data_IF_316958391829
#
_entry.id   IF_316958391829
#
_cell.length_a   1.000
_cell.length_b   1.000
_cell.length_c   1.000
_cell.angle_alpha   90.00
_cell.angle_beta   90.00
_cell.angle_gamma   90.00
#
_symmetry.space_group_name_H-M   'P 1'
#
loop_
_entity.id
_entity.type
_entity.pdbx_description
1 polymer ?
#
# COMPACT_ATOMS: atom_id res chain seq x y z
N UNK A 1 14.87 -4.03 15.30
CA UNK A 1 14.34 -5.29 14.86
C UNK A 1 13.30 -4.61 13.63
N UNK A 2 13.05 -4.78 12.21
CA UNK A 2 12.66 -4.22 11.45
C UNK A 2 11.02 -4.79 11.65
N UNK A 3 10.01 -3.75 10.95
CA UNK A 3 8.70 -4.00 11.17
C UNK A 3 8.38 -5.18 10.24
N UNK A 4 9.22 -5.67 9.18
CA UNK A 4 8.81 -6.75 8.70
C UNK A 4 9.02 -8.19 9.50
N UNK A 5 9.49 -8.12 10.81
CA UNK A 5 10.05 -9.02 11.46
C UNK A 5 9.03 -9.79 12.15
N UNK A 6 7.10 -8.82 12.48
CA UNK A 6 6.14 -9.31 12.47
C UNK A 6 5.57 -10.36 11.32
N UNK A 7 5.44 -10.25 10.17
CA UNK A 7 5.76 -10.83 9.01
C UNK A 7 5.55 -12.70 9.30
N UNK A 8 6.57 -12.88 9.95
CA UNK A 8 6.63 -14.78 9.76
C UNK A 8 6.52 -15.32 11.12
N UNK A 9 6.28 -14.50 12.57
CA UNK A 9 6.44 -15.79 13.33
C UNK A 9 4.85 -16.64 13.84
N UNK A 10 4.87 -17.51 13.87
CA UNK A 10 3.57 -18.49 14.10
C UNK A 10 3.72 -19.63 13.71
N UNK A 11 3.57 -20.88 14.28
CA UNK A 11 3.67 -22.13 13.85
C UNK A 11 2.70 -23.32 13.18
N UNK A 12 2.77 -24.18 12.33
CA UNK A 12 2.27 -24.83 11.36
C UNK A 12 0.19 -25.17 11.56
N UNK A 13 0.03 -24.78 10.47
CA UNK A 13 -1.24 -25.98 9.86
C UNK A 13 -0.90 -27.35 9.29
N UNK A 14 -0.70 -28.44 9.82
CA UNK A 14 -1.16 -29.63 8.83
C UNK A 14 -1.83 -29.64 7.77
N UNK A 15 -1.07 -29.62 6.66
CA UNK A 15 -2.03 -30.31 5.54
C UNK A 15 -2.31 -31.65 5.32
N UNK A 16 -3.39 -32.04 5.79
CA UNK A 16 -3.90 -33.47 5.89
C UNK A 16 -4.13 -33.94 4.24
N UNK A 17 -3.39 -34.90 3.86
CA UNK A 17 -2.99 -35.75 2.47
C UNK A 17 -5.06 -36.47 2.60
N UNK A 18 -5.40 -35.80 1.55
CA UNK A 18 -6.88 -36.72 1.17
C UNK A 18 -6.98 -36.23 -0.49
N UNK A 19 -7.66 -37.06 -0.99
CA UNK A 19 -7.72 -37.47 -2.28
C UNK A 19 -8.35 -35.88 -2.94
N UNK A 20 -7.94 -35.60 -4.15
CA UNK A 20 -8.62 -34.15 -5.10
C UNK A 20 -9.98 -34.01 -4.45
N UNK A 21 -10.58 -33.68 -3.50
CA UNK A 21 -12.28 -33.24 -3.77
C UNK A 21 -12.50 -31.97 -4.94
N UNK A 22 -13.11 -32.11 -5.62
CA UNK A 22 -12.84 -30.97 -6.86
C UNK A 22 -12.70 -29.42 -5.93
N UNK A 23 -12.07 -28.89 -6.61
CA UNK A 23 -11.45 -27.64 -6.17
C UNK A 23 -12.83 -26.49 -6.27
N UNK A 24 -12.69 -26.05 -5.09
CA UNK A 24 -13.96 -24.62 -4.23
C UNK A 24 -13.20 -23.45 -4.98
N UNK A 25 -13.90 -22.19 -5.19
CA UNK A 25 -13.49 -21.01 -5.25
C UNK A 25 -13.55 -20.85 -3.48
N UNK A 26 -12.15 -20.52 -2.94
CA UNK A 26 -12.11 -20.13 -1.80
C UNK A 26 -11.57 -18.66 -1.41
N UNK A 27 -11.43 -17.61 -2.49
CA UNK A 27 -11.30 -16.33 -2.31
C UNK A 27 -11.98 -14.77 -2.73
N UNK A 28 -12.33 -14.26 -2.54
CA UNK A 28 -13.72 -13.38 -2.48
C UNK A 28 -12.55 -12.23 -2.98
N UNK A 29 -12.13 -11.39 -3.58
CA UNK A 29 -11.57 -10.20 -4.42
C UNK A 29 -12.93 -8.87 -3.61
N UNK A 30 -12.05 -8.36 -3.06
CA UNK A 30 -13.39 -6.85 -2.91
C UNK A 30 -13.86 -6.64 -4.23
N UNK A 31 -13.14 -6.79 -5.19
CA UNK A 31 -13.89 -5.75 -6.43
C UNK A 31 -15.06 -6.53 -7.26
N UNK A 32 -15.21 -7.88 -6.85
CA UNK A 32 -16.30 -8.75 -6.86
C UNK A 32 -17.80 -8.76 -6.44
N UNK A 33 -17.53 -7.72 -4.59
CA UNK A 33 -18.54 -7.48 -4.55
C UNK A 33 -19.59 -5.65 -4.46
N UNK A 34 -18.28 -5.42 -5.44
CA UNK A 34 -19.24 -4.11 -5.85
C UNK A 34 -19.33 -3.36 -7.28
N UNK A 35 -20.14 -3.10 -7.91
CA UNK A 35 -20.88 -2.87 -9.15
C UNK A 35 -19.59 -1.36 -9.49
N UNK A 36 -19.08 -0.96 -10.30
CA UNK A 36 -17.96 -0.01 -11.13
C UNK A 36 -18.03 0.95 -10.50
N UNK A 37 -19.85 1.36 -10.67
CA UNK A 37 -20.18 2.95 -9.87
C UNK A 37 -20.06 3.49 -8.95
N UNK A 38 -19.95 1.87 -8.22
CA UNK A 38 -19.98 1.40 -6.33
C UNK A 38 -18.23 1.35 -5.81
N UNK A 39 -17.92 1.55 -6.58
CA UNK A 39 -16.43 1.23 -6.24
C UNK A 39 -15.51 1.97 -5.01
N UNK A 40 -16.10 3.65 -5.01
CA UNK A 40 -15.68 4.68 -4.53
C UNK A 40 -16.44 4.55 -3.14
N UNK A 41 -16.02 3.76 -2.46
CA UNK A 41 -16.69 4.05 -0.78
C UNK A 41 -15.91 5.13 0.37
N UNK A 42 -16.70 6.67 0.66
CA UNK A 42 -16.18 7.48 1.12
C UNK A 42 -15.76 6.52 2.50
N UNK A 43 -15.02 7.13 3.89
CA UNK A 43 -14.27 6.81 4.54
C UNK A 43 -15.44 7.26 5.86
N UNK A 44 -16.07 6.10 6.35
CA UNK A 44 -17.04 6.69 7.79
C UNK A 44 -15.93 6.84 8.49
N UNK A 45 -17.01 7.56 9.99
CA UNK A 45 -16.00 7.74 10.59
C UNK A 45 -14.88 6.75 11.27
N UNK A 46 -15.59 5.55 11.49
CA UNK A 46 -15.11 4.65 12.14
C UNK A 46 -14.49 3.52 10.92
N UNK A 47 -14.47 4.08 10.25
CA UNK A 47 -13.61 3.00 9.36
C UNK A 47 -11.55 3.43 9.84
N UNK A 48 -11.03 4.36 10.14
CA UNK A 48 -10.31 4.40 10.44
C UNK A 48 -9.74 4.06 12.17
N UNK A 49 -10.73 3.20 12.31
CA UNK A 49 -10.30 3.34 13.74
C UNK A 49 -9.37 1.99 13.89
N UNK A 50 -8.11 2.15 14.56
CA UNK A 50 -7.22 0.69 15.58
C UNK A 50 -8.46 0.04 15.23
N UNK A 51 -8.46 -1.41 15.54
CA UNK A 51 -9.29 -2.48 15.41
C UNK A 51 -8.42 -3.72 16.63
N UNK A 52 -6.85 -3.10 16.49
CA UNK A 52 -6.30 -4.03 17.65
C UNK A 52 -6.56 -5.37 17.51
N UNK A 53 -6.39 -5.89 15.99
CA UNK A 53 -6.44 -7.24 15.72
C UNK A 53 -6.34 -8.49 16.01
N UNK A 54 -6.79 -9.76 16.59
CA UNK A 54 -6.31 -10.46 17.22
C UNK A 54 -5.68 -11.65 16.57
N UNK A 55 -5.33 -13.06 16.61
CA UNK A 55 -4.55 -13.99 16.21
C UNK A 55 -3.55 -13.93 15.18
N UNK A 56 -3.14 -14.31 13.89
CA UNK A 56 -2.18 -14.18 13.36
C UNK A 56 -2.69 -12.85 12.35
N UNK A 57 -3.02 -11.60 12.36
CA UNK A 57 -3.15 -10.53 12.24
C UNK A 57 -1.69 -9.49 12.05
N UNK A 58 -1.87 -8.76 11.39
CA UNK A 58 -0.91 -7.08 11.23
C UNK A 58 -2.21 -6.45 11.09
N UNK A 59 -2.10 -5.39 11.99
CA UNK A 59 -2.99 -3.61 11.39
C UNK A 59 -1.52 -2.46 11.23
N UNK A 60 -1.65 -2.00 10.63
CA UNK A 60 -0.48 -0.78 9.81
C UNK A 60 -1.19 -0.05 9.36
N UNK A 61 -0.70 1.62 10.07
CA UNK A 61 -0.68 3.10 9.88
C UNK A 61 0.17 3.57 9.48
N UNK A 62 0.12 3.76 7.75
CA UNK A 62 1.37 4.10 7.39
C UNK A 62 1.36 5.60 6.35
N UNK A 63 2.29 6.64 6.87
CA UNK A 63 2.39 8.20 6.32
C UNK A 63 3.36 7.94 4.92
N UNK A 64 3.14 8.28 4.34
CA UNK A 64 4.05 8.42 3.05
C UNK A 64 4.30 10.17 2.80
N UNK A 65 5.46 10.82 2.34
CA UNK A 65 5.85 12.04 2.28
C UNK A 65 6.91 11.85 1.06
N UNK A 66 6.20 13.02 0.22
CA UNK A 66 7.82 13.14 -1.21
C UNK A 66 8.03 14.45 -0.59
N UNK A 67 9.20 15.09 -0.56
CA UNK A 67 9.23 16.25 0.30
C UNK A 67 9.98 17.77 -1.40
N UNK A 68 9.78 18.66 -0.22
CA UNK A 68 10.00 19.60 -1.49
C UNK A 68 11.72 19.89 -1.70
N UNK A 69 12.32 19.22 -1.67
CA UNK A 69 14.11 18.88 -1.36
C UNK A 69 13.76 17.66 -2.63
N UNK A 70 13.15 16.81 -3.27
CA UNK A 70 13.59 15.71 -3.38
C UNK A 70 13.05 14.82 -2.56
N UNK A 71 13.29 14.42 -1.76
CA UNK A 71 13.88 13.69 -0.52
C UNK A 71 12.14 13.28 -0.29
N UNK A 72 12.36 11.98 0.42
CA UNK A 72 10.80 10.73 0.87
C UNK A 72 11.22 10.31 2.15
N UNK A 73 10.16 10.38 2.58
CA UNK A 73 9.91 9.88 4.05
C UNK A 73 8.97 8.59 3.77
N UNK A 74 8.86 7.33 4.44
CA UNK A 74 7.57 6.74 4.85
C UNK A 74 8.26 6.57 6.83
N UNK A 75 6.76 7.02 7.08
CA UNK A 75 6.77 7.07 8.80
C UNK A 75 5.30 6.05 9.48
N UNK A 76 5.49 4.72 9.37
CA UNK A 76 4.72 3.09 9.87
C UNK A 76 4.55 3.08 11.39
N UNK A 77 3.20 3.19 11.38
CA UNK A 77 3.38 2.38 12.73
C UNK A 77 2.93 1.04 12.31
N UNK A 78 3.29 -0.14 13.63
CA UNK A 78 2.38 -1.93 13.22
C UNK A 78 2.15 -2.12 14.65
N UNK A 79 0.71 -2.75 14.60
CA UNK A 79 0.27 -3.41 15.23
C UNK A 79 0.38 -4.65 15.26
N UNK A 80 0.91 -5.60 15.98
CA UNK A 80 0.97 -7.19 16.20
C UNK A 80 0.57 -7.73 17.37
N UNK A 81 -0.53 -8.60 17.54
CA UNK A 81 -0.99 -9.49 18.75
C UNK A 81 -0.09 -10.48 18.52
N UNK A 82 0.82 -10.82 17.91
CA UNK A 82 1.96 -12.13 17.74
C UNK A 82 2.94 -12.31 18.87
N UNK A 83 2.93 -11.65 20.29
CA UNK A 83 3.55 -11.65 21.28
C UNK A 83 3.25 -12.52 22.31
N UNK A 84 4.18 -12.76 22.69
CA UNK A 84 4.06 -14.27 24.04
C UNK A 84 3.32 -14.05 25.40
N UNK A 85 2.87 -12.56 25.29
CA UNK A 85 2.01 -12.09 26.19
C UNK A 85 1.16 -10.69 26.32
N UNK A 86 1.86 -9.92 25.07
CA UNK A 86 1.12 -8.29 24.97
C UNK A 86 1.44 -8.12 23.17
N UNK A 87 0.88 -7.59 22.69
CA UNK A 87 0.79 -7.23 21.26
C UNK A 87 2.20 -6.51 21.17
N UNK A 88 2.76 -6.73 19.82
CA UNK A 88 4.07 -6.00 19.63
C UNK A 88 3.84 -4.93 19.22
N UNK A 89 4.06 -3.55 19.34
CA UNK A 89 3.25 -2.60 18.28
C UNK A 89 4.67 -1.67 18.53
N UNK A 90 5.19 -1.10 16.90
CA UNK A 90 6.25 -0.65 16.38
C UNK A 90 6.31 0.32 15.48
N UNK A 91 7.02 1.48 15.86
CA UNK A 91 7.09 2.06 14.87
C UNK A 91 8.36 2.55 13.99
N UNK A 92 8.03 2.23 12.46
CA UNK A 92 9.27 2.13 12.11
C UNK A 92 9.68 3.52 10.69
N UNK A 93 10.70 4.29 10.57
CA UNK A 93 10.72 5.83 10.17
C UNK A 93 11.99 5.18 8.63
N UNK A 94 11.57 5.57 7.41
CA UNK A 94 12.61 5.77 6.54
C UNK A 94 12.68 7.21 6.01
N UNK A 95 13.82 7.44 6.11
CA UNK A 95 14.24 8.72 5.12
C UNK A 95 15.04 7.99 3.75
N UNK A 96 15.17 8.88 2.69
CA UNK A 96 15.84 8.91 1.81
C UNK A 96 15.59 9.85 0.60
N UNK A 97 17.29 10.52 0.47
CA UNK A 97 17.59 11.83 -0.50
C UNK A 97 18.18 11.25 -1.56
N UNK A 98 17.71 11.30 -2.29
CA UNK A 98 17.62 11.10 -4.04
C UNK A 98 19.19 11.64 -4.74
N UNK A 99 19.57 12.70 -3.83
CA UNK A 99 20.64 13.67 -4.50
C UNK A 99 21.64 13.54 -3.59
N UNK A 100 21.62 13.00 -2.63
CA UNK A 100 22.71 12.77 -1.62
C UNK A 100 23.12 10.89 -1.32
N UNK A 101 21.92 10.41 -1.69
CA UNK A 101 22.15 8.88 -1.25
C UNK A 101 22.37 8.64 0.35
N UNK A 102 21.58 9.70 0.93
CA UNK A 102 21.38 9.27 2.20
C UNK A 102 20.63 8.69 2.66
N UNK A 103 20.10 7.19 3.41
CA UNK A 103 18.72 6.64 3.54
C UNK A 103 19.43 6.09 4.91
N UNK A 104 18.39 6.26 5.43
CA UNK A 104 17.98 5.50 6.59
C UNK A 104 16.91 5.30 6.85
N UNK A 105 16.87 4.20 7.77
CA UNK A 105 16.09 2.95 8.46
C UNK A 105 16.17 2.74 9.85
N UNK A 106 15.03 3.17 10.78
CA UNK A 106 15.01 3.01 12.22
C UNK A 106 13.37 2.77 12.53
N UNK A 107 13.81 1.54 13.30
CA UNK A 107 12.78 0.92 13.86
C UNK A 107 12.16 0.44 15.16
N UNK A 108 11.56 0.72 15.79
CA UNK A 108 11.03 0.96 17.60
C UNK A 108 10.37 -0.12 17.85
N UNK A 109 10.53 -1.00 18.54
CA UNK A 109 9.96 -1.28 19.60
C UNK A 109 9.39 -0.48 20.62
N UNK A 110 7.85 -0.46 21.03
CA UNK A 110 7.59 0.77 21.22
C UNK A 110 6.60 0.27 22.65
N UNK A 111 6.66 0.66 23.96
CA UNK A 111 5.54 0.15 25.28
C UNK A 111 4.54 0.99 25.48
N UNK A 112 3.90 0.48 26.38
CA UNK A 112 2.61 1.26 26.84
C UNK A 112 1.77 1.75 25.78
N UNK A 113 1.76 1.66 24.53
CA UNK A 113 0.58 1.25 23.45
C UNK A 113 -0.60 1.50 23.89
N UNK A 114 -1.28 2.75 23.39
CA UNK A 114 -3.61 2.71 24.02
C UNK A 114 -3.45 3.62 22.80
N UNK A 115 -4.42 2.51 22.42
CA UNK A 115 -5.68 3.95 21.51
C UNK A 115 -6.39 4.69 22.10
N UNK A 116 -6.44 5.97 21.96
CA UNK A 116 -7.16 7.12 22.37
C UNK A 116 -8.42 6.76 21.70
N UNK A 117 -9.66 7.51 22.77
CA UNK A 117 -11.36 7.38 22.92
C UNK A 117 -11.67 7.60 21.36
N UNK A 118 -10.65 9.09 20.73
CA UNK A 118 -11.87 8.85 19.33
C UNK A 118 -11.10 7.37 18.28
N UNK A 119 -10.56 6.73 18.79
CA UNK A 119 -10.27 5.47 18.24
C UNK A 119 -9.31 5.32 17.13
N UNK A 120 -9.17 6.40 16.74
CA UNK A 120 -8.37 6.97 15.32
C UNK A 120 -6.81 7.65 15.55
N UNK A 121 -6.87 8.05 16.89
CA UNK A 121 -5.57 8.51 17.47
C UNK A 121 -4.82 7.17 18.75
N UNK A 122 -3.80 7.78 18.66
CA UNK A 122 -2.94 6.44 19.54
C UNK A 122 -1.64 7.02 20.01
N UNK A 123 -1.03 6.53 20.73
CA UNK A 123 0.19 6.80 22.09
C UNK A 123 0.88 5.73 22.51
N UNK A 124 1.99 5.53 22.75
CA UNK A 124 3.16 5.27 23.54
C UNK A 124 4.23 5.79 23.98
N UNK A 125 4.92 4.98 24.34
CA UNK A 125 6.17 6.01 25.59
C UNK A 125 6.92 6.49 24.62
N UNK A 126 7.44 6.17 23.35
CA UNK A 126 7.77 6.66 22.03
C UNK A 126 7.47 8.00 20.90
N UNK A 127 6.29 8.35 21.04
CA UNK A 127 4.74 8.38 19.96
C UNK A 127 3.80 9.09 20.41
N UNK A 128 3.33 9.67 19.81
CA UNK A 128 1.90 10.45 19.91
C UNK A 128 1.64 10.73 18.47
N UNK A 129 0.45 10.44 18.29
CA UNK A 129 -0.27 10.58 17.12
C UNK A 129 -1.94 10.97 16.87
N UNK A 130 -2.62 12.12 17.18
CA UNK A 130 -3.69 12.60 17.05
C UNK A 130 -4.31 12.97 15.73
N UNK A 131 -5.55 12.55 15.51
CA UNK A 131 -6.37 12.83 14.49
C UNK A 131 -7.45 13.88 14.99
N UNK A 132 -7.55 14.61 14.40
CA UNK A 132 -8.66 15.97 14.31
C UNK A 132 -9.14 15.97 12.70
N UNK A 133 -10.35 15.82 13.38
CA UNK A 133 -11.33 16.63 12.12
C UNK A 133 -11.32 17.87 12.18
N UNK A 134 -11.34 18.93 11.08
CA UNK A 134 -11.25 20.23 11.02
C UNK A 134 -12.75 20.89 10.28
N UNK A 135 -13.03 22.15 10.61
CA UNK A 135 -14.28 22.29 10.04
C UNK A 135 -15.03 22.79 8.96
N UNK A 136 -13.52 22.98 8.22
CA UNK A 136 -13.52 23.06 6.74
C UNK A 136 -13.96 21.35 5.92
N UNK A 137 -14.21 20.55 6.38
CA UNK A 137 -14.11 18.85 6.09
C UNK A 137 -13.16 18.13 5.77
N UNK A 138 -11.44 19.26 5.96
CA UNK A 138 -10.30 18.55 6.04
C UNK A 138 -10.34 17.69 7.66
N UNK A 139 -9.40 16.59 7.39
CA UNK A 139 -8.71 15.61 8.25
C UNK A 139 -7.45 15.43 8.56
N UNK A 140 -6.49 15.90 9.40
CA UNK A 140 -5.29 16.02 10.29
C UNK A 140 -4.90 14.99 11.40
N UNK A 141 -3.96 14.34 10.70
CA UNK A 141 -2.90 13.88 12.06
C UNK A 141 -1.60 14.75 12.34
N UNK A 142 -1.33 14.92 13.34
CA UNK A 142 -0.22 15.09 13.94
C UNK A 142 0.40 14.34 14.55
N UNK A 143 1.51 14.40 14.29
CA UNK A 143 2.35 13.08 14.75
C UNK A 143 3.66 13.42 15.62
N UNK A 144 4.02 13.18 16.80
CA UNK A 144 5.22 13.72 17.16
C UNK A 144 6.19 11.96 17.82
N UNK A 145 7.72 11.52 17.87
CA UNK A 145 7.75 10.67 18.01
C UNK A 145 9.65 11.39 18.26
N UNK A 146 9.85 10.26 19.36
CA UNK A 146 11.48 9.80 19.67
C UNK A 146 11.85 8.82 19.46
N UNK A 147 12.22 8.63 18.16
CA UNK A 147 12.98 6.82 18.25
C UNK A 147 14.14 6.78 18.86
N UNK A 148 15.31 7.74 18.48
CA UNK A 148 16.41 7.69 19.49
C UNK A 148 17.07 8.92 19.88
N UNK A 149 18.10 8.86 20.24
CA UNK A 149 18.77 9.75 20.59
C UNK A 149 19.33 10.93 19.25
N UNK A 150 18.92 10.34 17.75
CA UNK A 150 19.43 10.86 16.47
C UNK A 150 18.25 10.92 15.87
N UNK A 151 17.09 10.84 16.32
CA UNK A 151 15.86 10.61 14.95
C UNK A 151 14.59 10.95 16.27
N UNK A 152 14.43 12.27 15.60
CA UNK A 152 12.47 13.36 16.46
C UNK A 152 12.39 13.21 15.46
N UNK A 153 10.52 13.15 15.25
CA UNK A 153 9.61 13.48 14.13
C UNK A 153 8.44 14.58 15.02
N UNK A 154 8.43 15.69 13.96
CA UNK A 154 7.47 16.23 14.40
C UNK A 154 6.60 17.25 13.40
N UNK A 155 5.71 16.16 12.82
CA UNK A 155 4.80 16.79 11.76
C UNK A 155 3.79 16.39 11.59
N UNK A 156 2.75 17.22 10.64
CA UNK A 156 0.91 17.21 10.53
C UNK A 156 1.11 16.32 8.87
N UNK A 157 0.22 15.52 8.83
CA UNK A 157 -0.20 15.38 7.36
C UNK A 157 -1.87 15.52 7.43
N UNK A 158 -2.35 16.46 6.81
CA UNK A 158 -3.62 16.99 6.35
C UNK A 158 -4.37 16.61 5.34
N UNK A 159 -5.34 15.87 5.19
CA UNK A 159 -6.59 15.50 3.54
C UNK A 159 -6.97 16.30 3.54
N UNK A 160 -7.34 17.27 2.37
CA UNK A 160 -8.30 17.84 1.73
C UNK A 160 -9.70 17.54 2.17
N UNK A 161 -10.60 18.40 2.13
CA UNK A 161 -11.89 17.79 2.02
C UNK A 161 -12.19 17.42 0.18
N UNK A 162 -11.44 17.87 -0.45
CA UNK A 162 -11.82 17.59 -2.01
C UNK A 162 -10.78 16.26 -2.25
N UNK A 163 -9.63 15.86 -1.73
CA UNK A 163 -8.77 14.41 -1.17
C UNK A 163 -9.92 13.85 -0.76
N UNK A 164 -11.07 12.93 -0.65
CA UNK A 164 -11.69 12.41 -0.14
C UNK A 164 -11.12 11.01 0.07
N UNK A 165 -10.96 10.60 1.28
CA UNK A 165 -10.38 9.30 2.03
C UNK A 165 -11.15 8.28 1.41
N UNK A 166 -10.77 7.30 0.66
CA UNK A 166 -11.74 5.64 0.02
C UNK A 166 -11.56 4.83 0.95
N UNK A 167 -12.30 3.61 0.64
CA UNK A 167 -11.88 2.22 0.46
C UNK A 167 -12.86 1.61 -0.42
N UNK A 168 -12.47 0.56 -0.87
CA UNK A 168 -13.02 0.33 -2.11
C UNK A 168 -14.36 -0.44 -2.11
N UNK A 169 -15.49 0.41 -2.44
CA UNK A 169 -16.71 -0.23 -2.08
C UNK A 169 -17.59 0.16 -0.69
N UNK A 170 -18.87 0.53 -1.04
CA UNK A 170 -19.60 1.47 0.19
C UNK A 170 -19.96 0.17 1.44
N UNK A 171 -19.94 0.85 2.28
CA UNK A 171 -20.91 0.41 3.75
C UNK A 171 -19.54 -0.42 4.31
N UNK A 172 -19.81 -1.64 5.62
CA UNK A 172 -19.06 -2.16 6.35
C UNK A 172 -18.20 -3.25 5.53
N UNK A 173 -18.50 -3.64 4.18
CA UNK A 173 -17.62 -4.43 4.06
C UNK A 173 -16.60 -4.09 2.72
N UNK A 174 -16.92 -3.08 2.55
CA UNK A 174 -16.23 -2.04 1.92
C UNK A 174 -14.91 -1.80 2.29
N UNK A 175 -13.88 -2.49 0.90
CA UNK A 175 -12.30 -2.32 1.14
C UNK A 175 -11.89 -3.93 1.59
N UNK A 176 -13.00 -4.68 1.32
CA UNK A 176 -12.41 -6.69 2.36
C UNK A 176 -11.97 -7.11 0.65
N UNK A 177 -10.99 -8.23 1.38
CA UNK A 177 -10.95 -9.47 0.20
C UNK A 177 -11.26 -10.75 1.44
N UNK A 178 -11.96 -11.30 1.29
CA UNK A 178 -12.00 -12.62 2.14
C UNK A 178 -11.40 -13.89 1.44
N UNK A 179 -10.64 -14.67 2.46
CA UNK A 179 -9.83 -16.01 2.31
C UNK A 179 -10.96 -17.03 2.85
N UNK A 180 -10.79 -18.48 2.52
CA UNK A 180 -11.38 -19.38 2.82
C UNK A 180 -12.83 -19.67 1.96
N UNK A 181 -13.52 -20.76 2.22
CA UNK A 181 -14.76 -21.30 1.06
C UNK A 181 -15.71 -20.61 1.90
N UNK A 182 -16.38 -20.02 2.83
CA UNK A 182 -16.82 -19.17 3.25
C UNK A 182 -16.76 -17.80 3.72
N UNK A 183 -17.40 -16.77 2.73
CA UNK A 183 -16.53 -15.45 3.10
C UNK A 183 -17.67 -14.97 3.86
N UNK A 184 -18.84 -15.47 4.73
CA UNK A 184 -19.55 -15.22 5.84
C UNK A 184 -18.39 -15.89 7.55
N UNK A 185 -17.76 -16.80 7.36
CA UNK A 185 -16.91 -17.10 8.04
C UNK A 185 -15.68 -17.39 7.50
N UNK A 186 -14.67 -15.99 7.51
CA UNK A 186 -14.07 -16.13 6.33
C UNK A 186 -12.34 -16.89 7.49
N UNK A 187 -11.47 -17.42 6.50
CA UNK A 187 -10.30 -18.01 7.16
C UNK A 187 -9.12 -16.68 7.54
N UNK A 188 -9.63 -15.77 6.46
CA UNK A 188 -8.55 -14.25 6.32
C UNK A 188 -9.37 -13.63 5.57
N UNK A 189 -8.77 -11.89 6.04
CA UNK A 189 -8.98 -11.08 5.18
C UNK A 189 -7.98 -10.06 4.84
N UNK A 190 -8.24 -9.22 3.90
CA UNK A 190 -7.43 -8.13 3.53
C UNK A 190 -8.32 -7.13 3.23
N UNK A 191 -7.92 -5.94 4.38
CA UNK A 191 -8.15 -4.60 4.07
C UNK A 191 -7.72 -3.38 3.65
N UNK A 192 -7.72 -2.05 2.68
CA UNK A 192 -7.24 -1.41 2.93
C UNK A 192 -8.09 0.03 3.04
N UNK A 193 -7.41 1.19 3.45
CA UNK A 193 -8.25 2.78 3.34
C UNK A 193 -7.27 3.89 3.29
N UNK A 194 -7.53 4.60 2.24
CA UNK A 194 -6.48 5.59 1.78
C UNK A 194 -7.09 7.05 2.26
N UNK A 195 -6.00 7.66 2.24
CA UNK A 195 -6.11 9.00 2.16
C UNK A 195 -5.16 9.33 0.81
N UNK A 196 -5.48 9.14 -0.20
CA UNK A 196 -4.75 9.33 -1.73
C UNK A 196 -3.67 10.87 -2.00
N UNK A 197 -4.44 11.65 -1.21
CA UNK A 197 -3.13 12.83 -1.34
C UNK A 197 -3.62 13.57 0.07
N UNK A 198 -2.32 13.93 0.28
CA UNK A 198 -2.16 14.72 1.64
C UNK A 198 -1.04 15.85 1.37
N UNK A 199 -1.26 16.88 2.33
CA UNK A 199 -0.03 18.00 2.43
C UNK A 199 0.95 17.04 3.68
N UNK A 200 1.65 17.40 3.82
CA UNK A 200 2.38 17.27 4.99
C UNK A 200 3.65 18.69 5.32
N UNK A 201 3.50 18.67 6.55
CA UNK A 201 3.97 20.01 7.08
C UNK A 201 5.27 20.00 8.68
N UNK A 202 5.99 20.54 8.81
CA UNK A 202 7.03 20.41 9.72
C UNK A 202 8.24 19.94 10.23
N UNK A 203 9.08 19.04 11.04
CA UNK A 203 10.01 18.77 10.99
C UNK A 203 10.55 17.29 11.00
N UNK A 204 11.92 16.80 10.29
CA UNK A 204 12.18 15.76 11.44
C UNK A 204 13.40 16.31 11.96
N UNK A 205 13.91 15.61 12.70
CA UNK A 205 15.60 16.20 13.23
C UNK A 205 16.34 14.71 13.14
N UNK A 206 17.42 15.02 12.69
CA UNK A 206 18.30 13.42 12.12
C UNK A 206 19.45 13.85 12.68
N UNK A 207 19.78 13.41 13.51
CA UNK A 207 21.40 13.68 13.82
C UNK A 207 21.65 14.83 14.47
N UNK A 208 20.78 15.47 14.79
CA UNK A 208 21.02 16.71 15.03
C UNK A 208 20.57 17.91 13.84
N UNK A 209 20.33 17.59 12.87
CA UNK A 209 20.00 18.76 11.64
C UNK A 209 18.77 18.48 11.44
N UNK A 210 18.04 19.72 11.66
CA UNK A 210 16.33 19.99 10.85
C UNK A 210 16.75 19.37 9.80
N UNK A 211 15.73 18.84 9.23
CA UNK A 211 15.14 18.35 8.17
C UNK A 211 14.03 19.22 7.91
N UNK A 212 13.29 19.99 6.88
CA UNK A 212 12.46 20.36 6.52
C UNK A 212 11.08 19.61 6.42
N UNK A 213 10.04 19.07 6.61
CA UNK A 213 9.28 18.19 6.05
C UNK A 213 7.81 18.36 5.59
N UNK A 214 7.62 20.00 4.81
CA UNK A 214 7.04 20.30 4.07
C UNK A 214 7.14 19.75 2.57
N UNK A 215 5.54 18.90 2.31
CA UNK A 215 5.88 18.48 0.84
C UNK A 215 4.14 17.48 0.80
N UNK A 216 4.06 16.62 -0.17
CA UNK A 216 2.67 15.99 -0.32
C UNK A 216 3.27 14.39 -0.30
N UNK A 217 1.89 13.61 -0.32
CA UNK A 217 1.97 12.12 0.03
C UNK A 217 0.71 11.83 -0.40
N UNK A 218 0.84 10.14 0.67
CA UNK A 218 -0.47 9.30 1.21
C UNK A 218 -0.05 8.66 2.65
N UNK A 219 -2.03 8.56 3.11
CA UNK A 219 -1.94 8.01 4.08
C UNK A 219 -2.67 6.74 3.59
N UNK A 220 -2.08 5.12 4.58
CA UNK A 220 -2.91 4.21 4.13
C UNK A 220 -3.11 3.19 5.80
N UNK A 221 -4.07 3.43 5.83
CA UNK A 221 -4.39 2.02 7.22
C UNK A 221 -4.77 0.51 6.60
N UNK A 222 -3.69 -0.43 6.89
CA UNK A 222 -4.39 -2.04 5.97
C UNK A 222 -4.10 -2.62 7.07
N UNK A 223 -5.70 -3.37 7.21
CA UNK A 223 -5.02 -4.90 7.83
C UNK A 223 -5.12 -5.89 7.17
N UNK A 224 -3.73 -7.01 7.73
CA UNK A 224 -4.31 -7.96 6.84
C UNK A 224 -4.28 -9.29 7.87
N UNK A 225 -5.49 -9.83 7.82
CA UNK A 225 -6.32 -10.52 9.03
C UNK A 225 -5.92 -12.05 9.04
N UNK A 226 -4.75 -12.53 8.51
CA UNK A 226 -3.70 -13.80 8.22
C UNK A 226 -2.50 -13.66 7.96
N UNK A 227 -1.48 -15.04 8.01
CA UNK A 227 0.08 -14.71 7.21
C UNK A 227 0.16 -13.93 6.54
N UNK A 228 1.04 -13.21 6.01
CA UNK A 228 1.39 -12.02 4.86
C UNK A 228 1.83 -13.31 4.04
N UNK A 229 2.48 -14.46 4.11
CA UNK A 229 3.17 -15.35 3.09
C UNK A 229 1.73 -16.41 2.32
N UNK A 230 0.60 -16.39 3.27
CA UNK A 230 -0.61 -16.50 2.66
C UNK A 230 -1.58 -15.82 1.85
N UNK A 231 -1.07 -14.77 1.86
CA UNK A 231 -2.03 -14.13 1.24
C UNK A 231 -1.90 -13.88 0.04
N UNK A 232 -0.52 -13.74 -0.17
CA UNK A 232 0.03 -13.17 -1.25
C UNK A 232 1.63 -13.89 -1.92
N UNK A 233 1.41 -14.32 -3.20
CA UNK A 233 2.77 -14.47 -3.72
C UNK A 233 3.63 -13.35 -4.22
N UNK A 234 2.85 -12.21 -5.09
CA UNK A 234 3.32 -11.14 -5.59
C UNK A 234 2.69 -10.12 -4.95
N UNK A 235 3.43 -8.46 -4.64
CA UNK A 235 2.40 -7.19 -4.36
C UNK A 235 3.44 -6.57 -5.26
N UNK A 236 2.24 -5.02 -5.94
CA UNK A 236 2.89 -4.03 -6.42
C UNK A 236 2.32 -2.81 -6.13
N UNK A 237 2.99 -1.82 -5.52
CA UNK A 237 2.75 -0.79 -4.58
C UNK A 237 3.34 0.62 -5.73
N UNK A 238 2.25 1.99 -6.18
CA UNK A 238 2.74 2.54 -6.66
C UNK A 238 1.96 3.72 -5.91
N UNK A 239 3.20 5.00 -5.92
CA UNK A 239 3.28 6.50 -4.59
C UNK A 239 3.43 7.39 -6.02
N UNK A 240 2.46 7.47 -7.10
CA UNK A 240 3.19 8.96 -7.86
C UNK A 240 2.27 10.08 -7.02
N UNK A 241 3.49 11.12 -6.93
CA UNK A 241 3.16 12.35 -6.24
C UNK A 241 3.75 13.20 -7.72
N UNK A 242 2.76 14.33 -7.84
CA UNK A 242 3.01 15.40 -8.47
C UNK A 242 2.77 16.85 -8.31
N UNK A 243 3.92 17.86 -7.87
CA UNK A 243 3.12 19.50 -7.64
C UNK A 243 2.11 20.06 -8.78
N UNK A 244 2.16 19.28 -10.14
CA UNK A 244 1.19 19.92 -10.94
C UNK A 244 0.02 20.04 -11.32
N UNK A 245 -0.75 21.21 -11.82
CA UNK A 245 -2.32 21.77 -11.34
C UNK A 245 -2.37 21.77 -10.21
N UNK A 246 -1.70 21.82 -9.21
CA UNK A 246 -1.97 22.29 -7.41
C UNK A 246 -2.01 21.40 -6.82
N UNK A 247 -1.51 19.73 -7.15
CA UNK A 247 -1.17 18.90 -6.37
C UNK A 247 -2.64 17.57 -6.96
N UNK A 248 -1.45 16.25 -7.43
CA UNK A 248 -2.04 15.66 -8.26
C UNK A 248 -1.68 14.05 -7.61
N UNK A 249 -1.72 12.77 -7.45
CA UNK A 249 -1.93 11.82 -7.53
C UNK A 249 -2.20 10.35 -8.06
N UNK A 250 -1.01 9.33 -8.12
CA UNK A 250 -1.74 8.34 -8.37
C UNK A 250 -1.18 7.32 -7.60
N UNK A 251 -2.23 6.29 -6.80
CA UNK A 251 -2.02 5.54 -5.70
C UNK A 251 -2.45 4.09 -6.27
N UNK A 252 -1.47 3.13 -6.24
CA UNK A 252 -2.03 1.91 -7.02
C UNK A 252 -1.52 0.69 -6.00
N UNK A 253 -2.37 -0.68 -5.39
CA UNK A 253 -2.16 -1.55 -4.77
C UNK A 253 -2.37 -2.32 -5.76
N UNK A 254 -1.47 -3.66 -5.90
CA UNK A 254 -1.86 -4.77 -6.78
C UNK A 254 -1.11 -6.19 -5.57
N UNK A 255 -2.07 -7.51 -5.52
CA UNK A 255 -1.64 -8.06 -4.67
C UNK A 255 -1.60 -9.09 -6.00
N UNK A 256 -1.00 -10.33 -6.07
CA UNK A 256 -1.29 -11.99 -6.77
C UNK A 256 -1.63 -13.26 -5.34
N UNK A 257 -2.74 -13.72 -5.31
CA UNK A 257 -2.66 -14.67 -4.07
C UNK A 257 -1.98 -16.08 -4.34
N UNK A 258 -1.33 -16.46 -4.03
CA UNK A 258 -0.70 -17.80 -3.59
C UNK A 258 -1.35 -19.16 -4.30
N UNK A 259 -1.46 -19.77 -5.01
CA UNK A 259 -1.84 -21.00 -5.56
C UNK A 259 -2.96 -21.90 -4.70
N UNK A 260 -2.72 -21.40 -3.36
CA UNK A 260 -4.03 -22.37 -2.46
C UNK A 260 -5.38 -21.39 -2.10
N UNK A 261 -5.32 -20.07 -3.37
CA UNK A 261 -6.23 -19.22 -2.67
C UNK A 261 -6.33 -18.44 -3.99
N UNK A 262 -8.23 -19.17 -4.76
CA UNK A 262 -8.19 -18.00 -5.94
C UNK A 262 -9.59 -18.96 -6.37
N UNK A 263 -9.82 -18.57 -7.64
CA UNK A 263 -11.53 -19.05 -8.07
C UNK A 263 -11.36 -20.27 -8.58
N UNK A 264 -12.28 -21.12 -9.13
CA UNK A 264 -12.15 -22.48 -10.09
C UNK A 264 -12.44 -21.88 -11.08
N UNK A 265 -11.49 -22.15 -12.51
CA UNK A 265 -11.92 -22.20 -13.51
C UNK A 265 -13.10 -23.43 -14.47
N UNK A 266 -12.56 -23.21 -15.47
CA UNK A 266 -13.81 -24.31 -15.93
C UNK A 266 -13.42 -25.28 -16.33
N UNK A 267 -12.36 -25.48 -16.34
CA UNK A 267 -11.29 -27.00 -16.34
C UNK A 267 -11.68 -27.50 -14.42
N UNK A 268 -11.88 -27.04 -13.69
CA UNK A 268 -12.07 -27.57 -12.04
C UNK A 268 -10.88 -27.10 -11.56
N UNK A 269 -10.04 -26.21 -12.34
CA UNK A 269 -8.21 -26.21 -11.57
C UNK A 269 -8.87 -24.72 -10.82
N UNK A 270 -8.19 -24.83 -9.59
CA UNK A 270 -7.99 -22.90 -8.94
C UNK A 270 -7.26 -22.32 -9.32
N UNK A 271 -7.15 -21.03 -10.05
CA UNK A 271 -6.81 -20.04 -10.34
C UNK A 271 -6.11 -19.38 -9.47
N UNK A 272 -4.92 -18.55 -9.61
CA UNK A 272 -4.85 -17.44 -8.11
C UNK A 272 -5.34 -16.44 -8.55
N UNK A 273 -5.69 -15.24 -8.11
CA UNK A 273 -5.80 -14.09 -8.66
C UNK A 273 -5.23 -12.63 -8.32
N UNK A 274 -5.36 -12.26 -8.92
CA UNK A 274 -4.85 -10.64 -9.10
C UNK A 274 -5.31 -9.66 -9.23
N UNK A 275 -5.92 -9.10 -7.72
CA UNK A 275 -6.42 -7.50 -7.41
C UNK A 275 -5.51 -6.37 -7.64
N UNK A 276 -6.35 -5.42 -8.47
CA UNK A 276 -5.62 -4.45 -8.22
C UNK A 276 -6.29 -2.91 -7.64
N UNK A 277 -6.38 -2.40 -7.03
CA UNK A 277 -7.25 -0.92 -6.32
C UNK A 277 -6.30 -0.10 -6.37
N UNK A 278 -6.58 1.07 -6.99
CA UNK A 278 -6.41 2.39 -7.03
C UNK A 278 -6.97 3.94 -7.16
N UNK A 279 -6.38 4.90 -6.74
CA UNK A 279 -7.00 5.83 -6.92
C UNK A 279 -6.12 7.25 -7.92
N UNK A 280 -7.12 7.96 -8.60
CA UNK A 280 -6.50 9.33 -9.33
C UNK A 280 -6.90 10.74 -8.19
N UNK A 281 -5.91 11.38 -8.28
CA UNK A 281 -6.36 12.93 -7.69
C UNK A 281 -5.20 14.03 -9.12
N UNK A 282 -6.30 14.94 -8.82
CA UNK A 282 -5.83 16.21 -9.58
C UNK A 282 -6.27 16.86 -9.19
N UNK A 283 -5.33 18.41 -9.28
CA UNK A 283 -5.75 19.57 -8.78
C UNK A 283 -6.46 19.35 -7.04
N UNK A 284 -6.25 18.50 -6.33
CA UNK A 284 -6.23 18.59 -5.15
C UNK A 284 -7.42 17.48 -4.90
N UNK A 285 -8.40 16.89 -5.59
CA UNK A 285 -9.38 16.65 -5.99
C UNK A 285 -9.37 15.32 -6.43
N UNK A 286 -10.88 14.03 -5.80
CA UNK A 286 -10.58 12.81 -5.65
C UNK A 286 -10.88 12.72 -7.02
N UNK A 287 -10.24 12.38 -8.49
CA UNK A 287 -11.22 12.13 -9.73
C UNK A 287 -11.68 10.81 -10.01
N UNK A 288 -11.04 9.79 -9.51
CA UNK A 288 -11.30 8.16 -9.86
C UNK A 288 -11.06 7.27 -8.62
N UNK A 289 -11.24 6.23 -8.37
CA UNK A 289 -11.29 5.14 -7.80
C UNK A 289 -11.55 4.03 -8.30
N UNK A 290 -10.05 3.28 -8.91
CA UNK A 290 -10.57 1.96 -9.70
C UNK A 290 -10.36 0.57 -8.92
N UNK A 291 -10.94 -0.13 -9.20
CA UNK A 291 -10.55 -1.95 -8.88
C UNK A 291 -10.93 -2.82 -10.50
N UNK A 292 -10.11 -3.93 -10.21
CA UNK A 292 -10.43 -4.63 -10.88
C UNK A 292 -9.39 -6.16 -10.32
N UNK A 293 -10.28 -7.19 -10.68
CA UNK A 293 -9.59 -8.65 -10.30
C UNK A 293 -9.43 -9.48 -11.57
N UNK A 294 -8.09 -9.91 -11.85
CA UNK A 294 -8.33 -10.96 -13.09
C UNK A 294 -7.52 -12.01 -12.70
N UNK A 295 -7.73 -13.29 -13.47
CA UNK A 295 -6.81 -14.53 -12.92
C UNK A 295 -5.31 -14.19 -12.99
N UNK A 296 -4.88 -14.90 -12.79
CA UNK A 296 -3.41 -14.83 -12.59
C UNK A 296 -2.82 -14.80 -13.99
N UNK A 297 -1.98 -15.10 -14.54
CA UNK A 297 -1.05 -15.04 -16.16
C UNK A 297 -2.21 -14.89 -16.96
N UNK A 298 -3.06 -13.74 -16.94
CA UNK A 298 -4.33 -13.62 -18.57
C UNK A 298 -2.77 -13.12 -19.79
N UNK A 299 -3.56 -13.07 -20.97
CA UNK A 299 -2.88 -12.64 -22.18
C UNK A 299 -3.56 -11.49 -22.32
N UNK A 300 -4.70 -11.01 -21.73
CA UNK A 300 -5.40 -9.57 -22.04
C UNK A 300 -5.37 -9.10 -20.66
N UNK A 301 -4.52 -7.99 -20.90
CA UNK A 301 -4.54 -7.16 -19.53
C UNK A 301 -5.70 -6.18 -19.13
N UNK A 302 -6.61 -5.94 -18.04
CA UNK A 302 -7.51 -5.13 -17.92
C UNK A 302 -7.47 -3.82 -18.04
N UNK A 303 -8.48 -2.86 -18.12
CA UNK A 303 -7.81 -1.41 -18.04
C UNK A 303 -7.08 -0.83 -16.96
N UNK A 304 -7.09 -1.53 -16.05
CA UNK A 304 -6.52 -0.74 -14.46
C UNK A 304 -5.70 -2.39 -14.15
N UNK A 305 -4.08 -2.17 -14.41
CA UNK A 305 -3.33 -2.98 -14.41
C UNK A 305 -1.76 -2.85 -13.99
N UNK A 306 -1.10 -3.57 -13.27
CA UNK A 306 0.35 -3.45 -13.11
C UNK A 306 1.33 -4.20 -14.28
N UNK A 307 2.29 -3.80 -15.54
CA UNK A 307 3.09 -4.68 -16.17
C UNK A 307 4.08 -4.59 -15.98
N UNK A 308 4.67 -5.65 -15.60
CA UNK A 308 6.04 -6.19 -15.30
C UNK A 308 6.88 -6.37 -16.52
N UNK A 309 7.74 -5.29 -17.02
CA UNK A 309 8.54 -5.65 -18.94
C UNK A 309 9.65 -6.06 -18.42
N UNK A 310 10.22 -6.49 -19.66
CA UNK A 310 11.35 -6.94 -19.93
C UNK A 310 12.21 -7.83 -18.67
N UNK A 311 11.38 -9.04 -18.07
CA UNK A 311 11.96 -9.88 -17.49
C UNK A 311 13.10 -10.17 -17.45
N UNK A 312 14.06 -10.15 -16.08
CA UNK A 312 15.87 -10.51 -15.94
C UNK A 312 15.75 -10.98 -14.83
N UNK A 313 16.75 -12.31 -15.18
CA UNK A 313 16.83 -12.94 -14.01
C UNK A 313 18.22 -12.39 -12.88
N UNK A 314 17.39 -11.74 -11.33
CA UNK A 314 18.36 -10.80 -10.39
C UNK A 314 19.20 -12.12 -9.75
N UNK A 315 20.57 -12.34 -9.99
CA UNK A 315 21.30 -13.31 -9.30
C UNK A 315 21.44 -13.00 -7.84
N UNK A 316 20.78 -11.91 -7.41
CA UNK A 316 20.95 -12.00 -5.73
C UNK A 316 19.91 -12.45 -5.52
N UNK A 317 18.70 -12.63 -5.86
CA UNK A 317 17.54 -13.01 -5.08
C UNK A 317 16.90 -14.19 -5.73
N UNK A 318 17.24 -14.58 -6.95
CA UNK A 318 16.87 -15.48 -7.79
C UNK A 318 15.41 -15.59 -8.46
N UNK A 319 14.92 -14.23 -8.70
CA UNK A 319 13.50 -13.73 -9.09
C UNK A 319 13.67 -13.01 -10.15
N UNK A 320 12.69 -13.64 -11.22
CA UNK A 320 12.69 -12.82 -12.36
C UNK A 320 12.23 -11.36 -12.08
N UNK A 321 13.32 -10.22 -12.41
CA UNK A 321 12.46 -8.81 -11.60
C UNK A 321 12.35 -8.24 -13.42
N UNK A 322 11.26 -6.91 -13.02
CA UNK A 322 11.50 -5.86 -14.70
C UNK A 322 12.08 -5.24 -14.96
N UNK A 323 12.97 -4.89 -15.47
CA UNK A 323 13.32 -3.80 -16.21
C UNK A 323 12.69 -2.80 -16.33
N UNK A 324 11.31 -2.62 -16.88
CA UNK A 324 10.29 -1.30 -16.45
C UNK A 324 9.42 -1.96 -16.02
N UNK A 325 8.34 -0.99 -15.25
CA UNK A 325 6.81 -1.30 -14.72
C UNK A 325 5.74 -0.54 -15.06
N UNK A 326 4.92 -1.13 -16.14
CA UNK A 326 3.70 -0.01 -16.29
C UNK A 326 2.66 0.25 -15.42
N UNK A 327 2.28 1.14 -14.75
CA UNK A 327 0.63 1.56 -14.41
C UNK A 327 -0.01 1.83 -14.95
N UNK A 328 -0.99 1.41 -15.28
CA UNK A 328 -2.57 2.02 -15.62
C UNK A 328 -3.70 1.91 -14.62
N UNK A 329 -4.33 3.08 -14.51
CA UNK A 329 -5.34 2.93 -13.86
C UNK A 329 -6.77 3.81 -14.28
N UNK A 330 -7.28 2.95 -14.59
CA UNK A 330 -8.64 3.11 -15.56
C UNK A 330 -10.40 3.04 -14.82
N UNK A 331 -10.90 4.01 -14.71
CA UNK A 331 -12.50 4.31 -14.25
C UNK A 331 -13.30 5.29 -13.76
N UNK A 332 -14.42 5.01 -13.83
CA UNK A 332 -15.54 6.27 -13.31
C UNK A 332 -15.28 7.27 -13.13
N UNK A 333 -14.73 8.75 -13.51
CA UNK A 333 -15.08 10.04 -13.14
C UNK A 333 -15.81 10.06 -12.01
N UNK A 334 -15.58 10.96 -11.20
CA UNK A 334 -16.27 11.21 -9.60
C UNK A 334 -16.63 12.44 -9.61
N UNK A 335 -15.86 13.46 -10.35
CA UNK A 335 -15.93 14.77 -11.02
C UNK A 335 -17.02 15.00 -12.24
N UNK A 336 -17.31 16.44 -12.27
CA UNK A 336 -17.70 17.38 -13.41
C UNK A 336 -19.24 16.37 -14.06
N UNK A 337 -19.74 16.76 -14.11
CA UNK A 337 -21.12 16.36 -15.17
C UNK A 337 -21.04 15.01 -16.18
N UNK A 338 -19.91 14.46 -16.61
CA UNK A 338 -19.31 13.28 -16.82
C UNK A 338 -19.21 12.05 -15.64
N UNK A 339 -19.56 12.28 -14.53
CA UNK A 339 -19.82 11.01 -13.33
C UNK A 339 -20.18 10.03 -14.39
N UNK A 340 -19.15 9.12 -13.99
CA UNK A 340 -19.27 7.29 -14.83
C UNK A 340 -18.35 7.47 -16.21
N UNK A 341 -18.25 8.82 -16.75
CA UNK A 341 -16.99 8.19 -17.68
C UNK A 341 -15.63 7.88 -17.19
N UNK A 342 -14.93 7.37 -18.55
CA UNK A 342 -13.72 6.97 -18.04
C UNK A 342 -12.71 8.11 -18.15
N UNK A 343 -12.03 8.28 -16.84
CA UNK A 343 -10.60 8.86 -16.45
C UNK A 343 -9.10 7.41 -16.76
N UNK A 344 -8.49 8.16 -17.48
CA UNK A 344 -7.19 7.17 -17.14
C UNK A 344 -6.06 7.82 -16.84
N UNK A 345 -4.95 7.03 -15.62
CA UNK A 345 -3.63 7.82 -15.51
C UNK A 345 -2.82 6.73 -15.73
N UNK A 346 -1.61 6.64 -16.69
CA UNK A 346 -0.75 6.06 -17.25
C UNK A 346 0.67 6.29 -17.26
N UNK A 347 1.43 6.03 -16.12
CA UNK A 347 2.80 6.07 -15.85
C UNK A 347 4.09 4.70 -16.28
N UNK A 348 4.57 5.10 -16.19
CA UNK A 348 6.01 3.80 -16.83
C UNK A 348 6.91 4.41 -16.44
N UNK A 349 7.80 3.21 -15.13
CA UNK A 349 9.09 4.14 -14.86
C UNK A 349 9.89 2.38 -15.48
N UNK A 350 11.67 3.49 -15.90
CA UNK A 350 12.46 2.53 -16.52
C UNK A 350 13.85 2.15 -14.92
N UNK A 351 13.44 0.84 -14.45
CA UNK A 351 14.29 0.57 -13.40
C UNK A 351 15.66 -0.11 -13.83
N UNK A 352 15.69 -0.24 -15.14
CA UNK A 352 16.97 -0.50 -15.68
C UNK A 352 17.74 -2.24 -15.54
N UNK A 353 18.20 -2.85 -15.62
CA UNK A 353 19.31 -3.68 -14.86
C UNK A 353 19.20 -4.37 -13.93
N UNK A 354 19.06 -5.34 -13.25
CA UNK A 354 18.90 -5.62 -11.87
C UNK A 354 20.30 -5.41 -11.13
N UNK A 355 21.18 -5.38 -11.57
CA UNK A 355 22.32 -4.80 -10.96
C UNK A 355 22.54 -3.61 -10.97
N UNK A 356 22.15 -2.86 -11.79
CA UNK A 356 22.36 -0.93 -11.75
C UNK A 356 20.65 -0.61 -11.91
N UNK A 357 19.60 -1.13 -10.75
CA UNK A 357 18.72 -0.78 -10.90
C UNK A 357 18.57 1.32 -10.45
N UNK A 358 18.11 1.91 -10.94
CA UNK A 358 17.72 2.92 -11.17
C UNK A 358 16.45 3.48 -10.26
N UNK A 359 17.02 4.47 -8.92
CA UNK A 359 16.09 4.88 -8.47
C UNK A 359 16.29 3.92 -6.78
N UNK A 360 16.69 2.72 -6.67
CA UNK A 360 17.10 1.74 -5.98
C UNK A 360 17.11 2.45 -4.42
N UNK A 361 16.44 2.27 -3.37
CA UNK A 361 16.69 3.14 -2.42
C UNK A 361 17.27 1.29 -1.50
N UNK A 362 16.58 0.16 -1.48
CA UNK A 362 16.65 -1.15 -1.06
C UNK A 362 16.44 -1.86 -1.83
N UNK A 363 17.23 -3.20 -2.05
CA UNK A 363 16.13 -4.81 -1.89
C UNK A 363 16.52 -5.29 -0.63
N UNK A 364 15.33 -5.36 0.22
CA UNK A 364 15.02 -5.55 1.26
C UNK A 364 15.39 -7.77 1.25
N UNK A 365 15.50 -8.17 1.67
CA UNK A 365 15.55 -9.41 2.23
C UNK A 365 15.06 -9.33 3.48
N UNK A 366 13.88 -9.51 3.51
CA UNK A 366 12.60 -10.18 4.49
C UNK A 366 12.89 -10.75 5.63
N UNK A 367 13.77 -12.00 4.89
CA UNK A 367 13.95 -13.16 6.39
C UNK A 367 15.12 -12.58 6.70
N UNK A 368 16.04 -11.60 6.17
CA UNK A 368 17.47 -10.84 6.96
C UNK A 368 16.91 -10.14 7.99
N UNK A 369 15.69 -9.62 7.87
CA UNK A 369 14.91 -8.49 9.05
C UNK A 369 14.28 -9.28 9.73
N UNK A 370 13.88 -10.55 9.85
CA UNK A 370 13.74 -11.56 10.90
C UNK A 370 14.48 -12.05 11.98
N UNK A 371 14.71 -11.82 13.61
CA UNK A 371 15.57 -12.15 14.33
C UNK A 371 15.24 -13.46 14.54
N UNK A 372 16.67 -14.30 14.93
CA UNK A 372 16.65 -15.68 14.57
C UNK A 372 15.89 -16.62 15.14
N UNK A 373 15.22 -16.34 16.07
CA UNK A 373 14.65 -17.69 17.17
C UNK A 373 13.10 -17.75 16.56
N UNK A 374 12.66 -16.46 15.66
CA UNK A 374 11.77 -16.49 14.39
C UNK A 374 11.90 -17.42 13.45
N UNK A 375 13.27 -17.74 12.81
CA UNK A 375 13.51 -18.35 11.92
C UNK A 375 13.43 -19.96 11.93
N UNK A 376 13.76 -20.18 12.62
CA UNK A 376 12.79 -21.71 13.11
C UNK A 376 11.41 -22.12 13.23
N UNK A 377 10.97 -21.80 13.26
CA UNK A 377 8.67 -22.14 13.36
C UNK A 377 8.91 -21.96 12.01
N UNK A 378 9.52 -21.14 11.24
CA UNK A 378 9.00 -20.82 9.67
C UNK A 378 9.63 -21.82 9.01
N UNK A 379 8.80 -23.41 8.67
CA UNK A 379 9.02 -24.11 7.51
C UNK A 379 8.78 -23.46 6.19
N UNK A 380 10.05 -22.92 5.30
CA UNK A 380 9.78 -22.24 4.22
C UNK A 380 9.85 -23.64 3.26
N UNK A 381 9.00 -23.77 2.66
CA UNK A 381 9.04 -24.36 1.30
C UNK A 381 10.36 -24.14 0.82
N UNK A 382 11.80 -25.14 0.49
CA UNK A 382 13.03 -25.17 0.23
C UNK A 382 13.04 -24.19 -1.24
N UNK A 383 13.22 -22.96 -1.15
CA UNK A 383 13.37 -22.62 -2.69
C UNK A 383 13.58 -20.68 -2.86
N UNK A 384 12.34 -20.08 -2.18
CA UNK A 384 12.48 -18.64 -3.06
C UNK A 384 12.40 -17.57 -1.57
N UNK A 385 13.75 -17.18 -0.90
CA UNK A 385 13.23 -15.96 0.29
C UNK A 385 12.37 -14.67 -0.49
N UNK A 386 11.36 -14.03 0.77
CA UNK A 386 10.71 -12.67 -0.05
C UNK A 386 11.86 -11.75 -0.22
N UNK A 387 11.88 -11.01 -1.27
CA UNK A 387 12.00 -9.62 -1.34
C UNK A 387 11.51 -8.61 -1.65
N UNK A 388 11.78 -7.25 -1.25
CA UNK A 388 10.96 -6.26 -1.74
C UNK A 388 11.55 -5.38 -2.12
N UNK A 389 11.73 -4.63 -3.54
CA UNK A 389 12.23 -3.65 -4.04
C UNK A 389 11.81 -2.62 -3.83
N UNK A 390 12.53 -1.70 -3.52
CA UNK A 390 11.75 -0.22 -3.22
C UNK A 390 12.62 0.86 -4.10
N UNK A 391 11.84 1.88 -4.98
CA UNK A 391 12.46 2.38 -5.54
C UNK A 391 11.90 4.26 -5.56
N UNK A 392 12.70 4.93 -6.08
CA UNK A 392 11.99 6.75 -5.95
C UNK A 392 13.05 7.02 -7.29
N UNK A 393 11.84 7.54 -8.12
CA UNK A 393 12.52 7.55 -9.43
C UNK A 393 11.32 8.72 -10.00
N UNK A 394 12.14 9.87 -10.36
CA UNK A 394 11.09 10.91 -11.48
C UNK A 394 10.43 10.25 -12.40
N UNK A 395 9.11 10.46 -13.12
CA UNK A 395 8.97 10.18 -13.95
C UNK A 395 7.64 10.74 -14.04
N UNK A 396 7.14 10.52 -15.34
CA UNK A 396 5.51 11.59 -16.01
C UNK A 396 4.47 10.57 -15.96
N UNK A 397 3.42 11.21 -15.51
CA UNK A 397 1.91 10.43 -16.07
C UNK A 397 1.27 11.45 -16.49
N UNK A 398 0.38 10.50 -17.63
CA UNK A 398 -0.27 10.80 -18.76
C UNK A 398 -1.44 10.46 -18.15
N UNK A 399 -2.35 11.79 -17.91
CA UNK A 399 -3.72 11.84 -17.31
C UNK A 399 -4.62 12.64 -18.50
N UNK A 400 -5.90 11.32 -18.97
CA UNK A 400 -6.47 11.71 -19.98
C UNK A 400 -8.11 11.53 -19.33
N UNK A 401 -9.00 12.28 -19.38
CA UNK A 401 -10.73 12.26 -19.33
C UNK A 401 -11.28 12.92 -19.87
N UNK A 402 -12.69 12.90 -19.86
CA UNK A 402 -13.51 13.69 -20.94
C UNK A 402 -13.40 15.15 -20.59
N UNK A 403 -14.05 15.87 -21.11
CA UNK A 403 -14.35 17.47 -21.68
C UNK A 403 -14.98 17.75 -20.25
N UNK A 404 -15.88 17.00 -20.26
CA UNK A 404 -16.45 17.91 -18.77
C UNK A 404 -15.52 17.76 -17.35
N UNK A 405 -14.74 16.68 -17.31
CA UNK A 405 -13.83 16.25 -16.47
C UNK A 405 -12.97 17.31 -16.46
N UNK A 406 -11.81 17.84 -17.66
CA UNK A 406 -11.46 18.59 -17.51
C UNK A 406 -11.51 19.72 -17.55
N UNK A 407 -13.07 20.49 -17.74
CA UNK A 407 -13.84 21.84 -17.21
C UNK A 407 -13.72 21.72 -15.81
N UNK A 408 -14.07 20.67 -15.17
CA UNK A 408 -14.47 20.60 -13.91
C UNK A 408 -13.03 21.10 -13.05
N UNK A 409 -11.62 19.98 -13.44
CA UNK A 409 -10.35 20.18 -13.52
C UNK A 409 -9.89 21.27 -13.86
N UNK A 410 -10.19 22.70 -14.46
CA UNK A 410 -9.66 23.32 -15.07
C UNK A 410 -8.11 23.24 -15.40
N UNK A 411 -8.43 22.17 -16.44
CA UNK A 411 -7.38 21.24 -17.31
C UNK A 411 -7.58 22.22 -18.49
N UNK A 412 -5.93 22.24 -18.95
CA UNK A 412 -5.68 23.00 -20.63
C UNK A 412 -6.77 22.58 -21.70
N UNK A 413 -6.12 21.00 -21.07
CA UNK A 413 -6.95 19.70 -22.86
C UNK A 413 -7.34 18.56 -21.50
N UNK A 414 -7.80 18.00 -22.66
CA UNK A 414 -8.71 16.32 -22.36
C UNK A 414 -7.39 15.32 -21.85
N UNK A 415 -6.11 15.75 -22.31
CA UNK A 415 -5.40 14.82 -22.11
C UNK A 415 -4.05 16.11 -21.77
N UNK A 416 -3.41 15.68 -20.25
CA UNK A 416 -2.43 16.93 -19.75
C UNK A 416 -1.21 15.56 -19.14
N UNK A 417 0.24 16.09 -18.99
CA UNK A 417 1.51 15.39 -18.92
C UNK A 417 1.80 16.20 -17.54
N UNK A 418 1.82 15.66 -16.70
CA UNK A 418 2.47 15.71 -15.08
C UNK A 418 3.42 15.21 -14.69
N UNK A 419 4.66 16.08 -14.19
CA UNK A 419 6.19 15.78 -13.98
C UNK A 419 5.81 15.60 -12.45
N UNK A 420 6.16 13.95 -12.06
CA UNK A 420 6.83 13.84 -10.69
C UNK A 420 7.28 12.84 -10.32
N UNK A 421 6.85 12.17 -9.02
CA UNK A 421 8.02 11.50 -8.22
C UNK A 421 7.45 9.87 -7.72
N UNK A 422 7.83 8.98 -8.32
CA UNK A 422 7.22 7.81 -8.22
C UNK A 422 7.75 6.95 -6.73
N UNK A 423 7.18 7.03 -5.96
CA UNK A 423 7.59 5.65 -4.57
C UNK A 423 6.91 4.68 -5.68
N UNK A 424 7.63 3.65 -5.67
CA UNK A 424 7.20 2.10 -5.96
C UNK A 424 8.02 0.93 -5.08
N UNK A 425 7.13 0.03 -4.87
CA UNK A 425 7.85 -1.61 -4.43
C UNK A 425 7.44 -2.48 -5.05
N UNK A 426 8.01 -3.12 -5.58
CA UNK A 426 7.36 -4.52 -6.57
C UNK A 426 7.98 -6.03 -5.42
N UNK A 427 7.27 -6.99 -5.64
CA UNK A 427 7.73 -7.53 -3.80
C UNK A 427 7.30 -9.10 -4.62
N UNK A 428 8.35 -10.16 -4.02
CA UNK A 428 8.19 -11.22 -4.57
C UNK A 428 8.41 -11.60 -2.91
N UNK A 429 7.57 -13.14 -2.73
CA UNK A 429 7.02 -13.86 -1.51
C UNK A 429 7.50 -15.33 -1.96
N UNK A 430 6.51 -15.88 -3.05
CA UNK A 430 6.58 -17.19 -3.79
C UNK A 430 7.32 -17.17 -5.31
N UNK A 431 7.34 -18.31 -5.84
CA UNK A 431 7.59 -18.24 -7.18
C UNK A 431 5.90 -18.63 -8.21
#
# INVERSE_FOLDING_TARGET
MSGWGSWLTGSSQTSADTQPSAAKTNFFPVTDAFEREQMCGDLAPGDLNWTCPTGLSTETSVWYAMLDDGSFFLNQIIYSPVGLFQPQVQMTFRYFHPATGENVWKSKNVDQFQVLPDKRSCKSSAFSVTCKDLEDGSQQYEISATLDNELQLMYSVKRSASAKGWKLGQGDKGGFSYFGENPAAPVGHVVHRFWPHVQVSGMVVLKGRAIDANGQGMFVQAIQGMRPNLVASKWNFSNFQSRDFGGSSAVLMEFTTIPDYGKVADDGRRVPQTVTIGSIVCQGQLVAVVGVTRAANVDRLPPTHVEHETLTLDPDTGYQVPQSIQYVLQGPALVGEAAGQDVQAKLRVELGAPAQTHGLIEKVDVLAEIPYMVKKLVNYVAGTKPYIYQTLNPVTMTLACPEAVAKALDLPETSVTLQGTLFEEHTFISA
#
